data_IF_450536406890
#
_entry.id   IF_450536406890
#
_cell.length_a   1.000
_cell.length_b   1.000
_cell.length_c   1.000
_cell.angle_alpha   90.00
_cell.angle_beta   90.00
_cell.angle_gamma   90.00
#
_symmetry.space_group_name_H-M   'P 1'
#
loop_
_entity.id
_entity.type
_entity.pdbx_description
1 polymer ?
#
# COMPACT_ATOMS: atom_id res chain seq x y z
N UNK A 1 21.69 -11.57 3.52
CA UNK A 1 21.09 -11.91 2.58
C UNK A 1 19.53 -12.00 2.88
N UNK A 2 18.55 -10.41 2.57
CA UNK A 2 17.42 -10.59 2.67
C UNK A 2 16.71 -10.50 1.44
N UNK A 3 16.42 -12.66 1.49
CA UNK A 3 15.55 -12.96 0.45
C UNK A 3 14.43 -12.26 0.15
N UNK A 4 14.20 -12.25 -0.95
CA UNK A 4 13.19 -11.71 -1.85
C UNK A 4 11.92 -12.00 -1.04
N UNK A 5 11.54 -13.28 -0.97
CA UNK A 5 10.19 -14.16 -0.08
C UNK A 5 10.21 -12.13 1.23
N UNK A 6 11.11 -12.12 1.96
CA UNK A 6 10.93 -10.92 3.28
C UNK A 6 10.38 -9.73 2.56
N UNK A 7 10.62 -9.17 1.52
CA UNK A 7 10.22 -8.00 0.82
C UNK A 7 9.07 -8.34 0.28
N UNK A 8 8.54 -9.18 -0.49
CA UNK A 8 6.95 -8.64 -0.83
C UNK A 8 5.76 -9.12 0.56
N UNK A 9 6.35 -9.98 1.74
CA UNK A 9 5.72 -9.67 2.91
C UNK A 9 5.57 -8.60 3.67
N UNK A 10 6.84 -7.69 3.61
CA UNK A 10 6.82 -6.49 3.41
C UNK A 10 5.88 -5.26 3.06
N UNK A 11 6.08 -5.27 2.26
CA UNK A 11 4.93 -4.78 0.89
C UNK A 11 3.32 -5.37 1.52
N UNK A 12 2.74 -6.40 1.67
CA UNK A 12 1.98 -6.86 1.90
C UNK A 12 1.45 -6.35 3.35
N UNK A 13 2.56 -6.31 4.63
CA UNK A 13 2.25 -5.89 5.53
C UNK A 13 1.71 -4.61 5.84
N UNK A 14 2.35 -3.96 5.10
CA UNK A 14 1.93 -2.39 4.70
C UNK A 14 0.59 -2.39 4.18
N UNK A 15 0.21 -3.17 2.99
CA UNK A 15 -1.03 -3.25 2.49
C UNK A 15 -2.01 -3.27 3.62
N UNK A 16 -2.23 -4.17 4.58
CA UNK A 16 -2.59 -4.62 5.90
C UNK A 16 -3.00 -3.64 6.34
N UNK A 17 -1.90 -3.06 6.80
CA UNK A 17 -1.72 -1.89 7.87
C UNK A 17 -2.91 -0.69 7.57
N UNK A 18 -2.37 -0.06 6.02
CA UNK A 18 -2.88 0.90 5.60
C UNK A 18 -4.46 0.17 4.98
N UNK A 19 -5.03 -0.43 5.52
CA UNK A 19 -6.66 -1.55 5.27
C UNK A 19 -7.12 -0.70 6.27
N UNK A 20 -6.41 -1.87 7.36
CA UNK A 20 -7.00 -1.62 8.85
C UNK A 20 -7.43 -0.41 8.86
N UNK A 21 -6.23 0.93 9.09
CA UNK A 21 -6.73 2.18 9.54
C UNK A 21 -7.47 2.81 8.44
N UNK A 22 -7.62 2.43 7.35
CA UNK A 22 -8.88 3.10 6.29
C UNK A 22 -10.45 2.70 7.19
N UNK A 23 -10.14 0.93 7.97
CA UNK A 23 -11.27 0.84 8.06
C UNK A 23 -11.62 1.77 9.55
N UNK A 24 -10.92 2.08 10.37
CA UNK A 24 -10.47 2.95 11.60
C UNK A 24 -11.14 4.44 11.20
N UNK A 25 -10.96 4.98 9.64
CA UNK A 25 -11.19 6.31 9.75
C UNK A 25 -12.71 6.45 8.92
N UNK A 26 -12.94 4.90 8.67
CA UNK A 26 -15.23 4.69 8.13
C UNK A 26 -15.75 4.63 9.12
N UNK A 27 -14.70 3.84 10.38
CA UNK A 27 -15.61 4.00 11.73
C UNK A 27 -15.77 5.36 12.60
N UNK A 28 -14.76 6.56 12.57
CA UNK A 28 -14.86 7.42 12.76
C UNK A 28 -15.54 8.82 12.46
N UNK A 29 -15.57 8.44 10.77
CA UNK A 29 -16.92 8.97 9.74
C UNK A 29 -18.36 8.99 10.01
N UNK A 30 -18.13 7.41 10.71
CA UNK A 30 -19.68 7.53 10.79
C UNK A 30 -19.99 7.47 12.43
N UNK A 31 -19.55 7.95 13.42
CA UNK A 31 -19.16 8.93 14.35
C UNK A 31 -18.72 10.45 14.00
N UNK A 32 -18.30 10.63 13.24
CA UNK A 32 -18.84 11.97 13.20
C UNK A 32 -19.95 12.68 11.89
N UNK A 33 -20.60 13.96 12.22
CA UNK A 33 -21.46 14.87 11.85
C UNK A 33 -21.17 15.93 11.16
N UNK A 34 -21.99 15.93 9.88
CA UNK A 34 -22.16 17.52 9.48
C UNK A 34 -20.62 17.42 8.42
N UNK A 35 -19.77 18.79 8.37
CA UNK A 35 -18.78 19.12 7.55
C UNK A 35 -17.54 18.11 7.66
N UNK A 36 -17.41 18.03 8.98
CA UNK A 36 -16.41 17.11 9.46
C UNK A 36 -16.70 15.46 8.93
N UNK A 37 -17.86 14.81 8.80
CA UNK A 37 -18.52 13.69 8.46
C UNK A 37 -17.54 13.68 6.70
N UNK A 38 -18.28 14.43 6.07
CA UNK A 38 -18.08 14.79 4.23
C UNK A 38 -16.33 14.89 3.71
N UNK A 39 -15.75 15.85 4.71
CA UNK A 39 -14.56 15.56 4.25
C UNK A 39 -13.44 14.22 4.86
N UNK A 40 -14.03 13.65 5.97
CA UNK A 40 -13.46 11.98 6.74
C UNK A 40 -14.19 10.86 5.16
N UNK A 41 -15.09 11.23 4.64
CA UNK A 41 -15.33 10.40 3.86
C UNK A 41 -14.50 10.35 2.98
N UNK A 42 -14.29 12.10 2.32
CA UNK A 42 -13.36 12.09 0.65
C UNK A 42 -12.30 11.35 1.08
N UNK A 43 -11.84 12.12 2.15
CA UNK A 43 -10.28 11.21 2.66
C UNK A 43 -10.11 10.06 2.13
N UNK A 44 -11.15 9.36 3.11
CA UNK A 44 -11.26 7.51 2.75
C UNK A 44 -11.71 7.18 1.72
N UNK A 45 -12.21 7.70 0.43
CA UNK A 45 -12.07 7.51 -0.65
C UNK A 45 -10.80 7.83 -1.26
N UNK A 46 -10.46 9.03 -1.38
CA UNK A 46 -8.96 9.22 -1.82
C UNK A 46 -7.62 8.07 -1.57
N UNK A 47 -7.51 7.85 -0.28
CA UNK A 47 -7.35 6.34 0.27
C UNK A 47 -7.38 5.24 0.06
N UNK A 48 -8.71 4.96 -0.50
CA UNK A 48 -9.27 3.93 -1.17
C UNK A 48 -8.29 3.87 -2.44
N UNK A 49 -8.42 4.81 -3.21
CA UNK A 49 -8.34 4.63 -4.54
C UNK A 49 -6.59 4.52 -4.48
N UNK A 50 -6.37 5.30 -4.26
CA UNK A 50 -4.53 5.03 -3.98
C UNK A 50 -3.79 4.01 -3.51
N UNK A 51 -4.98 2.88 -2.19
CA UNK A 51 -4.51 1.56 -2.27
C UNK A 51 -4.78 0.87 -2.64
N UNK A 52 -5.85 0.63 -3.77
CA UNK A 52 -6.06 0.16 -4.68
C UNK A 52 -5.10 -0.06 -5.94
N UNK A 53 -4.81 1.45 -6.18
CA UNK A 53 -3.63 1.59 -7.46
C UNK A 53 -2.67 1.09 -7.26
N UNK A 54 -2.09 0.57 -5.81
CA UNK A 54 -0.78 0.76 -5.17
C UNK A 54 -0.58 -0.87 -5.26
N UNK A 55 -2.19 -1.58 -4.75
CA UNK A 55 -2.64 -3.30 -5.14
C UNK A 55 -2.22 -3.72 -6.30
N UNK A 56 -3.06 -3.34 -6.84
CA UNK A 56 -2.67 -3.32 -8.58
C UNK A 56 -1.26 -3.81 -9.46
N UNK A 57 -0.32 -2.02 -8.85
CA UNK A 57 0.94 -2.28 -9.51
C UNK A 57 1.78 -3.40 -8.54
N UNK A 58 1.22 -3.90 -7.23
CA UNK A 58 2.39 -4.44 -6.78
C UNK A 58 2.12 -6.11 -7.33
N UNK A 59 0.29 -6.39 -7.48
CA UNK A 59 0.18 -7.74 -7.58
C UNK A 59 1.22 -7.98 -9.25
N UNK A 60 1.03 -6.81 -9.90
CA UNK A 60 1.81 -6.88 -11.52
C UNK A 60 3.00 -6.95 -10.99
N UNK A 61 3.55 -6.24 -10.95
CA UNK A 61 4.93 -6.51 -10.18
C UNK A 61 5.58 -8.00 -9.77
N UNK A 62 4.63 -8.37 -8.37
CA UNK A 62 4.70 -9.40 -8.27
C UNK A 62 4.42 -11.22 -8.83
N UNK A 63 4.02 -10.83 -9.55
CA UNK A 63 3.37 -12.09 -10.69
C UNK A 63 4.17 -11.88 -12.05
N UNK A 64 4.98 -10.50 -12.69
CA UNK A 64 6.05 -10.62 -13.31
C UNK A 64 7.33 -11.25 -12.49
N UNK A 65 7.42 -11.18 -11.30
CA UNK A 65 8.71 -11.89 -10.61
C UNK A 65 8.43 -12.95 -10.64
N UNK A 66 7.76 -13.60 -10.18
CA UNK A 66 7.08 -15.14 -9.98
C UNK A 66 7.40 -16.04 -11.27
N UNK A 67 6.94 -15.53 -12.07
CA UNK A 67 6.93 -15.71 -13.76
C UNK A 67 8.58 -15.83 -13.80
N UNK A 68 9.28 -14.90 -14.05
CA UNK A 68 10.25 -14.53 -14.37
C UNK A 68 11.35 -15.56 -13.94
N UNK A 69 11.28 -15.64 -12.52
CA UNK A 69 11.72 -16.05 -11.26
C UNK A 69 11.95 -18.16 -11.75
N UNK A 70 10.81 -18.35 -12.48
CA UNK A 70 10.54 -19.40 -12.51
C UNK A 70 11.11 -19.89 -13.58
N UNK A 71 10.49 -19.12 -14.80
CA UNK A 71 11.12 -19.30 -16.49
C UNK A 71 12.54 -19.10 -16.30
N UNK A 72 13.35 -18.30 -15.54
CA UNK A 72 14.49 -18.36 -16.19
C UNK A 72 15.95 -17.71 -14.69
N UNK A 73 16.28 -18.88 -14.05
CA UNK A 73 17.25 -18.42 -13.08
C UNK A 73 18.50 -17.61 -13.41
N UNK A 74 19.01 -17.37 -14.35
CA UNK A 74 20.31 -16.64 -15.32
C UNK A 74 19.96 -15.00 -15.37
N UNK A 75 18.80 -14.47 -15.58
CA UNK A 75 18.66 -12.97 -16.28
C UNK A 75 18.14 -12.06 -15.78
N UNK A 76 16.88 -12.38 -14.34
CA UNK A 76 16.10 -11.74 -13.25
C UNK A 76 16.63 -10.95 -12.59
N UNK A 77 17.51 -9.92 -13.14
CA UNK A 77 18.25 -8.63 -12.50
C UNK A 77 17.57 -7.36 -12.89
N UNK A 78 17.81 -6.35 -12.27
CA UNK A 78 17.53 -5.51 -11.03
C UNK A 78 16.20 -4.99 -10.80
N UNK A 79 15.27 -4.68 -11.86
CA UNK A 79 14.80 -3.13 -12.08
C UNK A 79 13.84 -3.34 -11.19
N UNK A 80 12.88 -4.67 -10.65
CA UNK A 80 12.24 -4.62 -9.08
C UNK A 80 12.40 -4.41 -8.43
N UNK A 81 13.93 -4.52 -7.65
CA UNK A 81 14.47 -4.04 -6.85
C UNK A 81 15.09 -2.53 -6.56
N UNK A 82 14.98 -1.96 -7.77
CA UNK A 82 15.28 -0.39 -7.98
C UNK A 82 13.85 0.15 -7.71
N UNK A 83 12.71 -0.24 -8.24
CA UNK A 83 11.48 0.41 -8.33
C UNK A 83 10.40 0.18 -6.69
N UNK A 84 11.16 -1.22 -5.80
CA UNK A 84 11.07 -1.64 -4.26
C UNK A 84 10.97 -0.13 -3.91
N UNK A 85 12.02 0.53 -3.40
CA UNK A 85 12.08 1.63 -2.45
C UNK A 85 10.85 2.60 -3.04
N UNK A 86 10.60 2.87 -4.04
CA UNK A 86 9.35 3.82 -4.45
C UNK A 86 8.75 3.51 -4.45
N UNK A 87 7.59 1.98 -4.26
CA UNK A 87 6.99 1.36 -4.03
C UNK A 87 6.72 1.28 -2.17
N UNK A 88 7.70 1.28 -1.79
CA UNK A 88 7.67 1.41 -0.43
C UNK A 88 7.24 2.43 0.80
N UNK A 89 8.13 3.54 0.19
CA UNK A 89 8.04 4.75 0.26
C UNK A 89 6.62 5.16 -0.17
N UNK A 90 5.84 5.23 -1.45
CA UNK A 90 4.86 5.56 -1.49
C UNK A 90 3.52 4.66 -0.49
N UNK A 91 3.38 3.39 0.14
CA UNK A 91 3.08 2.84 1.61
C UNK A 91 3.27 3.59 2.37
N UNK A 92 4.28 3.77 2.59
CA UNK A 92 4.76 5.10 3.64
C UNK A 92 4.47 5.99 3.92
N UNK A 93 4.28 6.69 2.81
CA UNK A 93 3.51 8.38 2.62
C UNK A 93 2.26 7.67 2.86
N UNK A 94 1.27 7.11 2.38
CA UNK A 94 -0.11 6.32 2.28
C UNK A 94 -0.02 6.40 3.69
N UNK A 95 0.52 5.65 4.56
CA UNK A 95 0.37 5.18 6.29
C UNK A 95 0.28 6.56 6.77
N UNK A 96 1.16 7.78 6.39
CA UNK A 96 1.73 8.61 6.99
C UNK A 96 0.68 9.72 6.66
N UNK A 97 0.12 9.47 5.45
CA UNK A 97 -0.90 11.17 5.20
C UNK A 97 -2.32 9.88 5.82
N UNK A 98 -2.39 8.78 6.33
CA UNK A 98 -3.49 8.36 7.47
C UNK A 98 -3.43 8.96 8.29
N UNK A 99 -2.39 8.54 9.24
CA UNK A 99 -1.82 8.53 10.47
C UNK A 99 -1.93 10.53 10.61
N UNK A 100 -1.75 11.19 9.72
CA UNK A 100 -1.64 12.59 10.20
C UNK A 100 -3.22 12.99 10.32
N UNK A 101 -4.39 12.27 9.72
CA UNK A 101 -5.81 12.46 10.01
C UNK A 101 -5.66 12.24 11.33
N UNK A 102 -5.26 11.24 11.90
CA UNK A 102 -5.72 10.89 13.24
C UNK A 102 -5.06 11.92 14.41
N UNK A 103 -4.02 12.59 14.02
CA UNK A 103 -2.90 13.17 14.70
C UNK A 103 -3.54 14.69 15.08
N UNK A 104 -4.74 14.66 14.48
CA UNK A 104 -5.10 16.18 14.94
C UNK A 104 -6.61 16.36 15.81
#
# INVERSE_FOLDING_TARGET
MMSSKNSFEEVEKLLQEVGAKIEELIAKAAEATGEAQIEIEKKIKDLNLNKESLEKEFQKRKQSFEKSYNENFKNAEPDFLKSRDHVVLAFHHLVQAVKSVFSK
#
